data_IF_016587190894
#
_entry.id   IF_016587190894
#
_cell.length_a   1.000
_cell.length_b   1.000
_cell.length_c   1.000
_cell.angle_alpha   90.00
_cell.angle_beta   90.00
_cell.angle_gamma   90.00
#
_symmetry.space_group_name_H-M   'P 1'
#
loop_
_entity.id
_entity.type
_entity.pdbx_description
1 polymer ?
#
# COMPACT_ATOMS: atom_id res chain seq x y z
N UNK A 1 6.06 -42.43 12.29
CA UNK A 1 5.05 -41.25 11.43
C UNK A 1 6.29 -40.93 10.23
N UNK A 2 5.68 -41.93 9.00
CA UNK A 2 6.63 -40.97 7.61
C UNK A 2 6.34 -39.54 7.31
N UNK A 3 7.09 -38.87 7.03
CA UNK A 3 6.44 -37.79 6.64
C UNK A 3 6.85 -37.47 5.26
N UNK A 4 5.65 -37.80 4.10
CA UNK A 4 5.67 -37.89 2.63
C UNK A 4 5.64 -36.45 2.50
N UNK A 5 7.05 -36.05 1.58
CA UNK A 5 7.28 -34.57 0.89
C UNK A 5 6.59 -34.53 -0.56
N UNK A 6 5.75 -33.62 -0.43
CA UNK A 6 5.01 -33.54 -1.89
C UNK A 6 5.89 -32.48 -2.52
N UNK A 7 6.37 -32.68 -3.95
CA UNK A 7 7.17 -32.14 -4.79
C UNK A 7 5.81 -30.95 -5.77
N UNK A 8 6.17 -29.11 -4.83
CA UNK A 8 5.55 -28.35 -5.25
C UNK A 8 5.55 -28.28 -6.48
N UNK A 9 4.27 -28.47 -7.56
CA UNK A 9 4.64 -27.73 -8.68
C UNK A 9 4.24 -26.42 -9.16
N UNK A 10 5.80 -25.81 -9.81
CA UNK A 10 6.11 -24.55 -10.14
C UNK A 10 4.81 -24.31 -10.83
N UNK A 11 3.87 -22.93 -10.45
CA UNK A 11 2.51 -22.33 -11.21
C UNK A 11 3.57 -21.47 -12.55
N UNK A 12 4.66 -20.97 -12.22
CA UNK A 12 4.78 -20.30 -13.68
C UNK A 12 6.76 -20.44 -13.49
N UNK A 13 6.87 -20.36 -14.60
CA UNK A 13 8.15 -20.20 -15.53
C UNK A 13 8.37 -18.99 -15.45
N UNK A 14 9.49 -17.87 -14.95
CA UNK A 14 9.83 -16.98 -14.50
C UNK A 14 11.36 -16.45 -15.77
N UNK A 15 11.56 -15.54 -16.35
CA UNK A 15 12.64 -15.50 -17.13
C UNK A 15 13.14 -14.10 -17.61
N UNK A 16 13.98 -13.76 -18.33
CA UNK A 16 14.62 -12.14 -18.48
C UNK A 16 14.31 -11.49 -17.39
N UNK A 17 14.49 -11.38 -16.06
CA UNK A 17 14.41 -11.18 -14.82
C UNK A 17 15.72 -9.34 -15.48
N UNK A 18 15.36 -8.23 -15.42
CA UNK A 18 15.77 -6.97 -15.56
C UNK A 18 15.22 -6.23 -14.52
N UNK A 19 16.42 -5.34 -14.39
CA UNK A 19 16.71 -4.12 -13.27
C UNK A 19 16.11 -2.71 -14.54
N UNK A 20 15.42 -2.12 -13.44
CA UNK A 20 14.70 -1.04 -14.74
C UNK A 20 14.76 0.28 -13.25
N UNK A 21 14.74 1.35 -13.74
CA UNK A 21 14.28 2.55 -13.39
C UNK A 21 12.54 2.63 -13.13
N UNK A 22 11.85 2.50 -11.93
CA UNK A 22 10.42 2.25 -11.56
C UNK A 22 9.66 3.61 -12.26
N UNK A 23 9.83 4.57 -12.22
CA UNK A 23 8.95 5.80 -13.35
C UNK A 23 9.01 5.35 -14.24
N UNK A 24 10.08 4.59 -15.34
CA UNK A 24 10.00 4.73 -16.67
C UNK A 24 8.90 2.95 -17.19
N UNK A 25 9.53 2.36 -16.23
CA UNK A 25 9.03 1.17 -16.41
C UNK A 25 7.79 0.24 -16.11
N UNK A 26 6.94 1.38 -15.40
CA UNK A 26 5.61 0.87 -14.45
C UNK A 26 4.27 0.70 -15.66
N UNK A 27 4.62 2.00 -16.60
CA UNK A 27 3.83 1.99 -17.42
C UNK A 27 3.70 0.56 -18.43
N UNK A 28 4.89 -0.26 -18.10
CA UNK A 28 4.67 -1.25 -19.83
C UNK A 28 4.37 -3.06 -18.47
N UNK A 29 4.27 -2.42 -17.41
CA UNK A 29 3.91 -3.85 -16.02
C UNK A 29 4.26 -3.80 -15.05
N UNK A 30 3.78 -4.65 -14.46
CA UNK A 30 4.41 -4.27 -12.52
C UNK A 30 5.78 -4.57 -12.51
N UNK A 31 5.97 -3.32 -11.91
CA UNK A 31 7.87 -3.04 -10.85
C UNK A 31 7.53 -4.03 -9.98
N UNK A 32 8.60 -4.69 -9.73
CA UNK A 32 9.01 -5.08 -8.08
C UNK A 32 10.27 -4.51 -7.73
N UNK A 33 9.67 -4.43 -6.55
CA UNK A 33 10.64 -3.01 -5.59
C UNK A 33 10.84 -3.63 -4.04
N UNK A 34 11.91 -3.48 -3.54
CA UNK A 34 11.56 -3.84 -1.62
C UNK A 34 11.97 -1.93 -1.33
N UNK A 35 11.90 -1.96 0.09
CA UNK A 35 12.02 -1.16 0.54
C UNK A 35 12.28 -1.60 2.08
N UNK A 36 12.89 -0.30 2.90
CA UNK A 36 13.50 -0.70 3.99
C UNK A 36 12.50 -0.34 5.03
N UNK A 37 11.48 -1.00 5.23
CA UNK A 37 9.86 -0.79 6.06
C UNK A 37 9.74 -1.99 7.30
N UNK A 38 10.08 -2.05 8.34
CA UNK A 38 9.34 -2.76 9.52
C UNK A 38 8.68 -2.51 11.00
N UNK A 39 8.76 -1.29 11.00
CA UNK A 39 8.37 -1.01 12.58
C UNK A 39 7.47 0.93 12.20
N UNK A 40 7.09 1.65 11.05
CA UNK A 40 6.93 2.85 11.08
C UNK A 40 5.04 2.95 10.50
N UNK A 41 4.84 4.52 10.21
CA UNK A 41 3.80 4.15 9.69
C UNK A 41 3.35 3.72 8.51
N UNK A 42 4.14 3.01 8.01
CA UNK A 42 3.97 1.56 6.75
C UNK A 42 2.71 0.85 7.26
N UNK A 43 3.43 0.43 8.62
CA UNK A 43 2.51 -0.70 8.59
C UNK A 43 0.97 -0.65 9.00
N UNK A 44 0.97 0.80 9.55
CA UNK A 44 -0.48 1.07 10.19
C UNK A 44 -0.66 2.05 8.86
N UNK A 45 -0.61 1.93 7.51
CA UNK A 45 -1.48 2.43 6.47
C UNK A 45 -2.94 1.75 6.52
N UNK A 46 -3.67 3.21 6.53
CA UNK A 46 -5.27 2.67 6.00
C UNK A 46 -5.51 3.29 5.07
N UNK A 47 -5.27 4.16 4.44
CA UNK A 47 -5.34 5.35 2.85
C UNK A 47 -4.89 6.41 2.52
N UNK A 48 -5.18 7.02 1.60
CA UNK A 48 -4.52 8.47 0.93
C UNK A 48 -3.04 8.85 0.38
N UNK A 49 -2.17 9.32 0.50
CA UNK A 49 -1.44 9.79 -0.29
C UNK A 49 0.11 9.47 1.28
N UNK A 50 0.55 8.24 0.85
CA UNK A 50 1.53 8.44 2.22
C UNK A 50 2.80 8.94 1.53
N UNK A 51 3.50 10.08 2.83
CA UNK A 51 4.15 11.08 2.26
C UNK A 51 5.42 10.60 3.05
N UNK A 52 5.29 9.63 4.51
CA UNK A 52 6.14 9.68 5.42
C UNK A 52 7.52 9.11 4.64
N UNK A 53 8.98 8.29 5.39
CA UNK A 53 9.83 8.13 5.11
C UNK A 53 9.36 6.37 4.87
N UNK A 54 10.04 5.54 4.04
CA UNK A 54 10.23 4.22 3.79
C UNK A 54 11.30 3.07 4.89
N UNK A 55 12.16 4.45 4.78
CA UNK A 55 13.34 3.46 5.44
C UNK A 55 13.12 4.04 6.84
N UNK A 56 13.47 2.64 7.12
CA UNK A 56 13.88 2.51 8.91
C UNK A 56 15.33 1.87 9.44
N UNK A 57 15.70 2.38 10.54
CA UNK A 57 16.93 2.35 11.28
C UNK A 57 17.55 0.88 11.47
N UNK A 58 16.20 0.18 11.70
CA UNK A 58 16.43 -1.17 11.82
C UNK A 58 16.80 -2.09 10.38
N UNK A 59 17.65 -3.28 10.97
CA UNK A 59 17.96 -4.04 9.90
C UNK A 59 16.74 -5.20 9.01
N UNK A 60 16.11 -4.51 8.07
CA UNK A 60 14.71 -5.22 7.38
C UNK A 60 14.95 -4.77 6.40
N UNK A 61 13.20 -5.54 5.36
CA UNK A 61 13.54 -4.88 3.86
C UNK A 61 11.95 -5.60 3.41
N UNK A 62 11.04 -5.35 2.55
CA UNK A 62 10.09 -5.54 2.41
C UNK A 62 10.12 -5.64 0.81
N UNK A 63 8.84 -6.29 0.14
CA UNK A 63 9.20 -6.14 -1.46
C UNK A 63 8.16 -5.82 -1.66
N UNK A 64 7.32 -5.19 -2.70
CA UNK A 64 6.36 -4.79 -2.91
C UNK A 64 6.47 -5.03 -4.62
N UNK A 65 5.09 -4.66 -5.14
CA UNK A 65 4.76 -4.43 -6.26
C UNK A 65 4.10 -2.94 -6.98
N UNK A 66 5.22 -2.24 -7.61
CA UNK A 66 4.39 -1.05 -8.09
C UNK A 66 3.79 -1.40 -9.73
N UNK A 67 2.30 -1.40 -9.52
CA UNK A 67 1.72 -1.31 -10.61
C UNK A 67 0.88 -0.30 -11.01
N UNK A 68 1.22 0.87 -10.80
CA UNK A 68 0.43 2.12 -11.73
C UNK A 68 1.45 3.51 -11.52
N UNK A 69 1.17 4.49 -12.33
CA UNK A 69 1.61 5.78 -11.69
C UNK A 69 0.96 6.94 -11.94
N UNK A 70 1.11 8.22 -10.93
CA UNK A 70 0.26 9.42 -11.73
C UNK A 70 1.33 10.49 -11.75
N UNK A 71 0.94 11.39 -11.77
CA UNK A 71 2.22 12.67 -11.65
C UNK A 71 2.38 12.57 -10.19
N UNK A 72 1.48 12.45 -9.32
CA UNK A 72 1.53 12.88 -7.50
C UNK A 72 1.70 11.75 -7.27
N UNK A 73 1.31 10.19 -7.16
CA UNK A 73 1.58 9.38 -6.26
C UNK A 73 2.25 7.72 -7.31
N UNK A 74 2.88 6.91 -6.59
CA UNK A 74 2.92 5.55 -7.10
C UNK A 74 1.59 4.55 -6.58
N UNK A 75 1.42 3.66 -7.30
CA UNK A 75 0.29 2.67 -6.90
C UNK A 75 1.23 1.79 -6.57
N UNK A 76 1.04 1.04 -5.58
CA UNK A 76 1.86 0.08 -5.43
C UNK A 76 0.71 -1.24 -4.37
N UNK A 77 0.80 -1.78 -5.07
CA UNK A 77 -0.19 -3.50 -4.13
C UNK A 77 1.08 -3.82 -3.15
N UNK A 78 0.33 -4.10 -2.00
CA UNK A 78 1.07 -5.35 -1.12
C UNK A 78 0.54 -6.70 -1.18
N UNK A 79 1.30 -7.72 -0.10
CA UNK A 79 0.96 -9.11 0.08
C UNK A 79 0.24 -9.25 1.54
N UNK A 80 -0.04 -8.21 2.21
CA UNK A 80 -0.61 -8.64 3.38
C UNK A 80 -2.48 -8.77 3.37
N UNK A 81 -2.62 -9.30 2.57
CA UNK A 81 -4.72 -9.14 2.19
C UNK A 81 -5.16 -7.35 2.25
N UNK A 82 -6.10 -8.06 1.66
CA UNK A 82 -7.11 -6.42 1.20
C UNK A 82 -7.32 -6.03 2.70
N UNK A 83 -7.22 -6.04 3.83
CA UNK A 83 -7.67 -5.85 5.17
C UNK A 83 -6.91 -4.61 5.21
N UNK A 84 -5.71 -4.51 4.90
CA UNK A 84 -4.51 -3.29 5.39
C UNK A 84 -4.68 -2.51 4.20
N UNK A 85 -4.02 -1.43 4.42
CA UNK A 85 -4.19 -0.06 3.50
C UNK A 85 -5.55 0.20 2.60
N UNK A 86 -5.19 0.53 1.44
CA UNK A 86 -6.42 0.53 0.47
C UNK A 86 -6.79 -0.47 0.08
N UNK A 87 -7.97 -1.63 0.31
CA UNK A 87 -7.80 -2.99 -0.62
C UNK A 87 -6.67 -3.83 -1.12
N UNK A 88 -5.29 -3.56 -0.14
CA UNK A 88 -4.10 -4.10 -0.10
C UNK A 88 -2.87 -3.32 -0.89
N UNK A 89 -3.51 -2.31 -1.36
CA UNK A 89 -2.71 -0.80 -1.86
C UNK A 89 -2.31 -0.09 -0.63
N UNK A 90 -1.19 0.73 -1.38
CA UNK A 90 -0.61 1.92 -0.67
C UNK A 90 -0.81 2.94 -1.83
N UNK A 91 -1.03 4.21 -1.79
CA UNK A 91 -0.30 5.47 -2.38
C UNK A 91 0.64 5.87 -2.25
N UNK A 92 1.78 5.94 -2.49
CA UNK A 92 3.26 6.44 -2.22
C UNK A 92 3.16 8.16 -3.12
N UNK A 93 3.47 9.10 -2.48
CA UNK A 93 3.49 10.44 -2.22
C UNK A 93 4.81 10.16 -3.52
N UNK A 94 4.88 10.89 -4.39
CA UNK A 94 6.15 11.35 -4.87
C UNK A 94 6.93 12.34 -4.47
N UNK A 95 6.28 12.65 -3.90
CA UNK A 95 6.94 14.50 -3.43
C UNK A 95 7.20 14.22 -1.81
N UNK A 96 7.14 12.98 -1.50
CA UNK A 96 6.83 12.54 -0.35
C UNK A 96 8.37 11.69 -0.21
N UNK A 97 9.14 11.16 1.61
CA UNK A 97 10.08 10.81 1.62
C UNK A 97 10.14 9.85 0.68
N UNK A 98 9.44 8.59 1.26
CA UNK A 98 9.68 7.28 0.35
C UNK A 98 9.37 7.44 -0.84
N UNK A 99 8.73 8.71 -1.29
CA UNK A 99 8.14 8.62 -3.66
C UNK A 99 9.59 8.81 -3.77
N UNK A 100 10.23 10.04 -3.13
CA UNK A 100 11.46 10.36 -3.43
C UNK A 100 12.74 8.99 -3.32
N UNK A 101 12.61 8.20 -2.16
CA UNK A 101 13.26 7.03 -2.05
C UNK A 101 12.96 6.25 -3.46
N UNK A 102 12.01 6.36 -3.85
CA UNK A 102 11.42 4.86 -5.05
C UNK A 102 11.88 5.38 -6.27
N UNK A 103 12.16 7.23 -6.44
CA UNK A 103 12.43 7.69 -7.81
C UNK A 103 14.27 7.13 -7.67
N UNK A 104 14.56 7.06 -6.81
CA UNK A 104 16.40 6.93 -6.35
C UNK A 104 16.68 5.44 -6.48
N UNK A 105 15.52 4.49 -6.45
CA UNK A 105 15.95 3.34 -6.84
C UNK A 105 15.82 2.59 -7.64
N UNK A 106 16.05 1.30 -7.86
CA UNK A 106 16.06 0.44 -8.77
C UNK A 106 14.90 -0.69 -8.37
N UNK A 107 14.07 -0.81 -9.56
CA UNK A 107 12.84 -2.19 -9.54
C UNK A 107 13.52 -3.42 -10.87
N UNK A 108 12.69 -4.09 -10.76
CA UNK A 108 12.86 -5.49 -11.23
C UNK A 108 11.52 -5.92 -11.79
N UNK A 109 11.76 -5.90 -13.27
CA UNK A 109 10.49 -6.71 -14.10
C UNK A 109 11.01 -8.20 -14.66
N UNK A 110 10.37 -8.95 -14.96
CA UNK A 110 10.48 -10.46 -15.28
C UNK A 110 9.01 -11.04 -16.00
N UNK A 111 9.44 -11.52 -16.88
CA UNK A 111 8.75 -12.56 -18.12
C UNK A 111 8.23 -13.49 -17.51
N UNK A 112 6.44 -13.67 -16.85
CA UNK A 112 6.28 -14.99 -16.29
C UNK A 112 5.28 -15.43 -17.31
N UNK A 113 5.34 -17.02 -17.00
CA UNK A 113 4.53 -17.38 -18.41
C UNK A 113 3.99 -18.41 -16.99
N UNK A 114 2.72 -18.71 -16.83
CA UNK A 114 2.13 -19.76 -16.30
C UNK A 114 2.65 -21.32 -16.89
N UNK A 115 2.63 -22.24 -16.14
CA UNK A 115 2.64 -23.66 -16.39
C UNK A 115 1.82 -24.28 -15.64
N UNK A 116 0.61 -24.80 -16.14
CA UNK A 116 -0.68 -25.10 -16.08
C UNK A 116 -2.00 -24.68 -15.58
N UNK A 117 -2.76 -24.81 -15.20
CA UNK A 117 -4.20 -23.90 -15.01
C UNK A 117 -3.90 -23.03 -14.09
N UNK A 118 -4.14 -21.87 -14.05
CA UNK A 118 -3.94 -20.64 -12.81
C UNK A 118 -4.59 -21.42 -11.90
N UNK A 119 -3.89 -21.39 -10.52
CA UNK A 119 -4.42 -21.58 -8.82
C UNK A 119 -5.95 -20.82 -9.09
N UNK A 120 -7.47 -21.19 -8.95
CA UNK A 120 -8.29 -20.38 -8.41
C UNK A 120 -7.85 -19.35 -7.61
N UNK A 121 -7.75 -18.04 -8.47
CA UNK A 121 -7.75 -17.16 -7.47
C UNK A 121 -8.31 -17.07 -6.78
N UNK A 122 -8.50 -15.93 -5.51
CA UNK A 122 -9.40 -15.38 -4.75
C UNK A 122 -10.62 -15.28 -5.04
N UNK A 123 -11.86 -16.30 -5.35
CA UNK A 123 -13.19 -15.81 -5.64
C UNK A 123 -13.36 -14.20 -5.61
N UNK A 124 -13.36 -13.22 -6.26
CA UNK A 124 -14.10 -11.80 -5.93
C UNK A 124 -14.82 -12.09 -5.08
N UNK A 125 -14.85 -11.37 -3.83
CA UNK A 125 -16.12 -11.45 -2.82
C UNK A 125 -16.60 -10.25 -3.34
N UNK A 126 -18.27 -10.49 -3.04
CA UNK A 126 -19.44 -9.82 -3.66
C UNK A 126 -19.07 -8.18 -3.12
N UNK A 127 -18.67 -7.59 -4.22
CA UNK A 127 -18.24 -5.99 -3.99
C UNK A 127 -19.38 -5.53 -2.85
N UNK A 128 -19.05 -5.07 -1.83
CA UNK A 128 -20.13 -4.53 -1.30
C UNK A 128 -20.75 -3.09 -1.54
N UNK A 129 -21.67 -3.47 -1.91
CA UNK A 129 -22.46 -2.14 -2.37
C UNK A 129 -22.70 -1.14 -0.88
N UNK A 130 -22.20 0.08 -1.00
CA UNK A 130 -22.09 1.05 -0.02
C UNK A 130 -23.16 1.51 0.32
N UNK A 131 -23.92 1.48 1.66
CA UNK A 131 -24.69 2.37 2.38
C UNK A 131 -23.97 3.28 2.11
N UNK A 132 -24.48 4.66 1.79
CA UNK A 132 -23.57 6.14 1.80
C UNK A 132 -23.33 6.71 3.24
N UNK A 133 -22.52 6.07 3.70
CA UNK A 133 -21.77 6.59 4.69
C UNK A 133 -20.21 6.82 5.36
N UNK A 134 -19.06 7.82 5.25
CA UNK A 134 -17.80 7.06 5.28
C UNK A 134 -17.59 8.12 6.50
N UNK A 135 -17.11 7.27 7.58
CA UNK A 135 -16.10 7.62 9.04
C UNK A 135 -15.08 8.42 8.63
N UNK A 136 -14.88 9.10 8.80
CA UNK A 136 -13.65 9.81 9.28
C UNK A 136 -13.23 10.03 10.50
N UNK A 137 -11.77 9.51 10.32
CA UNK A 137 -11.11 9.66 11.88
C UNK A 137 -9.98 9.75 11.67
N UNK A 138 -9.55 10.99 12.70
CA UNK A 138 -7.83 11.45 12.76
C UNK A 138 -7.11 10.76 13.65
N UNK A 139 -6.46 9.61 13.25
CA UNK A 139 -5.26 9.02 13.54
C UNK A 139 -4.21 9.74 12.72
N UNK A 140 -3.51 10.52 13.67
CA UNK A 140 -1.32 10.69 14.09
C UNK A 140 -2.14 12.45 14.05
N UNK A 141 -2.57 13.03 15.29
CA UNK A 141 -1.72 14.20 15.45
C UNK A 141 -0.32 13.76 14.80
N UNK A 142 0.24 14.60 14.68
CA UNK A 142 1.95 14.84 14.41
C UNK A 142 2.26 16.25 15.41
N UNK A 143 2.49 16.27 16.60
CA UNK A 143 3.24 17.57 17.12
C UNK A 143 4.33 17.32 16.97
N UNK A 144 5.15 18.44 16.91
CA UNK A 144 6.04 18.58 16.77
C UNK A 144 7.49 17.57 17.00
N UNK A 145 6.91 16.87 18.28
CA UNK A 145 7.45 15.40 18.90
C UNK A 145 7.33 13.92 18.33
N UNK A 146 6.79 13.83 17.21
CA UNK A 146 6.56 12.61 16.59
C UNK A 146 6.28 11.29 16.92
N UNK A 147 5.48 11.52 18.42
CA UNK A 147 5.47 9.93 19.22
C UNK A 147 4.37 10.07 19.91
N UNK A 148 3.15 10.35 19.57
CA UNK A 148 1.80 9.80 20.23
C UNK A 148 0.53 9.17 19.04
N UNK A 149 0.28 8.16 19.64
CA UNK A 149 -0.78 7.42 19.07
C UNK A 149 -2.29 7.17 19.52
N UNK A 150 -3.01 8.56 19.71
CA UNK A 150 -4.44 8.17 20.16
C UNK A 150 -5.01 8.33 18.78
N UNK A 151 -6.59 7.51 18.73
CA UNK A 151 -7.44 7.30 17.62
C UNK A 151 -8.87 8.02 18.75
N UNK A 152 -8.49 9.33 17.98
CA UNK A 152 -9.35 10.53 18.21
C UNK A 152 -10.50 10.60 16.95
N UNK A 153 -11.82 10.50 17.32
CA UNK A 153 -12.69 10.65 16.44
C UNK A 153 -13.26 12.26 16.38
N UNK A 154 -12.30 12.42 15.22
CA UNK A 154 -12.72 13.99 14.71
C UNK A 154 -13.87 14.40 13.88
N UNK A 155 -15.03 13.20 14.15
CA UNK A 155 -16.11 13.50 13.80
C UNK A 155 -17.03 13.73 12.36
N UNK A 156 -17.18 13.16 11.21
CA UNK A 156 -17.94 13.57 10.19
C UNK A 156 -18.57 12.06 9.22
N UNK A 157 -20.02 11.94 9.03
CA UNK A 157 -20.45 11.30 8.03
C UNK A 157 -19.97 12.08 6.64
N UNK A 158 -18.73 11.99 6.06
CA UNK A 158 -18.11 12.35 4.70
C UNK A 158 -19.36 11.60 3.55
N UNK A 159 -19.35 12.46 2.31
CA UNK A 159 -19.98 12.00 0.97
C UNK A 159 -18.51 10.77 0.66
N UNK A 160 -17.39 11.33 0.68
CA UNK A 160 -15.89 10.24 0.16
C UNK A 160 -14.91 10.94 0.63
N UNK A 161 -13.76 10.24 0.38
CA UNK A 161 -12.27 10.28 0.41
C UNK A 161 -12.08 12.01 0.44
N UNK A 162 -12.15 12.60 -0.46
CA UNK A 162 -11.61 13.88 -0.87
C UNK A 162 -12.39 14.93 0.87
N UNK A 163 -13.65 14.73 0.78
CA UNK A 163 -14.29 15.48 2.13
C UNK A 163 -13.66 15.00 3.59
N UNK A 164 -12.88 13.51 3.72
CA UNK A 164 -12.24 13.09 4.82
C UNK A 164 -10.59 13.89 4.70
N UNK A 165 -10.06 14.43 3.16
CA UNK A 165 -8.80 15.17 3.45
C UNK A 165 -9.24 16.34 3.76
N UNK A 166 -10.10 16.84 3.34
CA UNK A 166 -10.36 18.63 3.81
C UNK A 166 -10.86 18.27 5.29
N UNK A 167 -11.39 17.42 5.80
CA UNK A 167 -10.85 17.61 7.50
C UNK A 167 -9.60 17.41 8.01
N UNK A 168 -8.94 16.47 7.51
CA UNK A 168 -7.62 16.90 7.70
C UNK A 168 -6.61 17.76 7.69
N UNK A 169 -6.69 18.90 7.01
CA UNK A 169 -6.61 19.37 6.22
C UNK A 169 -6.84 20.95 7.13
N UNK A 170 -7.91 21.01 7.68
CA UNK A 170 -8.24 21.86 8.44
C UNK A 170 -8.19 21.78 9.93
N UNK A 171 -7.82 20.63 10.09
CA UNK A 171 -7.36 19.91 11.38
C UNK A 171 -6.20 20.43 12.02
N UNK A 172 -5.29 21.17 12.84
CA UNK A 172 -4.10 21.34 12.97
C UNK A 172 -3.46 20.32 13.97
N UNK A 173 -2.62 20.33 13.03
CA UNK A 173 -1.75 18.86 13.45
C UNK A 173 -1.93 17.61 12.68
N UNK A 174 -2.78 17.63 11.82
CA UNK A 174 -3.38 15.91 10.98
C UNK A 174 -2.35 15.71 10.02
N UNK A 175 -1.26 15.04 10.61
CA UNK A 175 -0.57 14.71 8.82
C UNK A 175 -1.02 13.54 8.11
N UNK A 176 -2.13 12.63 8.69
CA UNK A 176 -3.04 11.51 7.91
C UNK A 176 -4.35 11.42 8.35
N UNK A 177 -5.14 10.95 7.71
CA UNK A 177 -6.16 10.46 8.42
C UNK A 177 -6.94 9.22 8.07
N UNK A 178 -7.49 8.58 8.70
CA UNK A 178 -8.13 7.10 8.63
C UNK A 178 -9.12 7.36 8.12
N UNK A 179 -9.88 6.76 6.93
CA UNK A 179 -10.98 6.68 6.49
C UNK A 179 -11.92 5.40 6.05
N UNK A 180 -12.94 4.95 6.70
CA UNK A 180 -13.65 3.92 6.33
C UNK A 180 -14.80 4.17 5.72
N UNK A 181 -15.25 3.01 5.37
CA UNK A 181 -16.94 2.69 4.84
C UNK A 181 -17.68 2.51 5.91
N UNK A 182 -18.45 3.48 6.66
CA UNK A 182 -19.09 2.41 7.85
C UNK A 182 -19.89 1.13 7.97
N UNK A 183 -20.24 0.28 6.89
CA UNK A 183 -20.58 -1.04 6.31
C UNK A 183 -19.08 -1.88 7.02
N UNK A 184 -17.68 -1.80 6.78
CA UNK A 184 -16.78 -1.95 7.33
C UNK A 184 -16.04 -2.65 8.93
N UNK A 185 -16.87 -2.27 9.95
CA UNK A 185 -16.62 -2.68 11.12
C UNK A 185 -16.86 -4.55 11.37
#
# INVERSE_FOLDING_TARGET
HTHTCTCIQSSAKVSNVRRVQISSAVNGGVVAFCISCCRTAFHHYGGGQFTASCADSENGGHCLGVVGLTSSYYIVRNSWGSSWGDDGYIYISRSGSCGREIDETHGYIADAKAVGPSPPGPSPGPSPSPSREWECHDNYWVDASKLKLSDDDVGSAASDVKACQAVCAATTGCAVIRFHKTTNH
#
